data_IF_552921586782
#
_entry.id   IF_552921586782
#
_cell.length_a   1.000
_cell.length_b   1.000
_cell.length_c   1.000
_cell.angle_alpha   90.00
_cell.angle_beta   90.00
_cell.angle_gamma   90.00
#
_symmetry.space_group_name_H-M   'P 1'
#
loop_
_entity.id
_entity.type
_entity.pdbx_description
1 polymer ?
#
# COMPACT_ATOMS: atom_id res chain seq x y z
N UNK A 1 -5.90 -22.60 9.04
CA UNK A 1 -7.01 -22.66 8.14
C UNK A 1 -7.16 -24.18 8.45
N UNK A 2 -8.26 -24.81 8.70
CA UNK A 2 -8.21 -26.15 7.79
C UNK A 2 -7.94 -26.18 6.32
N UNK A 3 -6.89 -27.04 6.00
CA UNK A 3 -6.40 -27.69 5.01
C UNK A 3 -7.92 -27.79 3.98
N UNK A 4 -7.56 -26.68 2.91
CA UNK A 4 -8.72 -27.09 2.14
C UNK A 4 -8.19 -27.13 0.45
N UNK A 5 -7.78 -28.16 0.14
CA UNK A 5 -6.75 -29.07 -0.85
C UNK A 5 -7.06 -28.51 -2.16
N UNK A 6 -8.09 -28.85 -2.57
CA UNK A 6 -9.20 -28.02 -3.69
C UNK A 6 -8.23 -26.25 -4.08
N UNK A 7 -8.45 -25.67 -2.87
CA UNK A 7 -8.26 -24.38 -2.94
C UNK A 7 -6.20 -24.21 -2.57
N UNK A 8 -5.92 -25.46 -2.04
CA UNK A 8 -4.71 -25.21 -2.18
C UNK A 8 -3.79 -25.28 -3.69
N UNK A 9 -4.62 -26.12 -4.36
CA UNK A 9 -4.64 -26.78 -5.80
C UNK A 9 -4.18 -25.58 -6.93
N UNK A 10 -5.64 -24.78 -6.55
CA UNK A 10 -5.69 -23.93 -7.20
C UNK A 10 -4.57 -22.49 -7.13
N UNK A 11 -4.10 -22.27 -5.79
CA UNK A 11 -3.29 -21.42 -5.26
C UNK A 11 -1.68 -21.64 -5.98
N UNK A 12 -1.43 -22.74 -5.87
CA UNK A 12 -0.04 -23.33 -6.17
C UNK A 12 0.10 -23.39 -7.76
N UNK A 13 -0.76 -22.84 -8.59
CA UNK A 13 -1.02 -22.38 -10.52
C UNK A 13 -0.97 -20.66 -10.13
N UNK A 14 -1.74 -20.19 -9.34
CA UNK A 14 -1.56 -19.13 -9.40
C UNK A 14 -0.57 -18.19 -8.89
N UNK A 15 0.17 -18.57 -8.13
CA UNK A 15 1.44 -18.07 -7.76
C UNK A 15 2.83 -17.97 -8.74
N UNK A 16 2.18 -18.92 -9.93
CA UNK A 16 3.04 -18.92 -11.51
C UNK A 16 2.96 -18.18 -12.27
N UNK A 17 2.51 -17.03 -12.29
CA UNK A 17 1.54 -16.69 -13.32
C UNK A 17 2.12 -15.26 -13.51
N UNK A 18 3.21 -14.62 -13.06
CA UNK A 18 4.00 -13.75 -13.33
C UNK A 18 5.04 -13.31 -14.55
N UNK A 19 4.67 -12.57 -15.66
CA UNK A 19 5.73 -11.84 -16.56
C UNK A 19 6.69 -11.28 -16.43
N UNK A 20 7.70 -10.92 -16.01
CA UNK A 20 8.39 -9.42 -15.78
C UNK A 20 8.68 -9.16 -17.57
N UNK A 21 8.18 -7.57 -17.74
CA UNK A 21 8.67 -6.82 -18.75
C UNK A 21 9.29 -5.92 -18.40
N UNK A 22 10.36 -5.44 -19.46
CA UNK A 22 11.40 -4.62 -18.64
C UNK A 22 12.26 -4.83 -17.61
N UNK A 23 13.19 -3.94 -17.17
CA UNK A 23 13.77 -3.75 -16.02
C UNK A 23 12.86 -3.42 -14.86
N UNK A 24 11.83 -2.35 -15.16
CA UNK A 24 11.24 -2.01 -14.06
C UNK A 24 9.92 -1.79 -14.61
N UNK A 25 8.39 -2.16 -13.91
CA UNK A 25 6.99 -2.17 -13.70
C UNK A 25 6.71 -0.70 -13.22
N UNK A 26 6.05 0.09 -13.97
CA UNK A 26 5.43 1.55 -13.15
C UNK A 26 5.16 0.79 -11.64
N UNK A 27 4.52 -0.31 -11.63
CA UNK A 27 4.16 -0.29 -9.61
C UNK A 27 5.37 -0.77 -9.41
N UNK A 28 6.47 -1.39 -10.23
CA UNK A 28 7.89 -1.66 -8.87
C UNK A 28 8.52 -0.63 -8.57
N UNK A 29 8.31 0.68 -9.77
CA UNK A 29 9.07 2.00 -9.40
C UNK A 29 8.61 2.62 -8.75
N UNK A 30 7.41 2.98 -8.34
CA UNK A 30 6.49 3.95 -7.05
C UNK A 30 7.01 2.80 -5.98
N UNK A 31 7.76 1.62 -5.81
CA UNK A 31 7.81 0.86 -4.42
C UNK A 31 8.81 1.33 -4.33
N UNK A 32 9.57 0.90 -2.18
CA UNK A 32 10.33 1.43 -2.36
C UNK A 32 11.56 0.71 -2.49
N UNK A 33 12.66 1.30 -2.80
CA UNK A 33 13.89 -0.22 -3.31
C UNK A 33 13.93 -1.12 -3.12
N UNK A 34 14.55 -0.60 -1.77
CA UNK A 34 14.49 -2.04 -0.18
C UNK A 34 13.64 -2.70 -0.71
N UNK A 35 12.30 -2.76 -1.12
CA UNK A 35 11.11 -4.00 -1.03
C UNK A 35 11.72 -4.74 -2.90
N UNK A 36 11.51 -3.85 -3.11
CA UNK A 36 12.14 -4.57 -4.68
C UNK A 36 13.15 -4.98 -4.69
N UNK A 37 14.44 -4.76 -3.95
CA UNK A 37 15.79 -5.64 -4.33
C UNK A 37 15.53 -6.58 -3.43
N UNK A 38 14.89 -6.53 -2.03
CA UNK A 38 14.78 -8.09 -0.86
C UNK A 38 14.02 -8.93 -1.78
N UNK A 39 12.69 -8.70 -2.96
CA UNK A 39 12.05 -8.88 -3.23
C UNK A 39 12.47 -9.78 -4.33
N UNK A 40 13.61 -9.51 -4.92
CA UNK A 40 14.09 -9.90 -6.25
C UNK A 40 15.47 -10.97 -6.21
N UNK A 41 16.01 -10.76 -4.81
CA UNK A 41 16.99 -11.44 -3.74
C UNK A 41 16.34 -12.81 -3.01
N UNK A 42 15.21 -12.66 -2.67
CA UNK A 42 14.27 -13.66 -1.93
C UNK A 42 12.83 -14.03 -1.94
N UNK A 43 12.94 -13.09 -3.12
CA UNK A 43 11.03 -13.29 -3.28
C UNK A 43 10.71 -15.05 -3.74
N UNK A 44 11.24 -16.18 -4.18
CA UNK A 44 11.47 -16.98 -4.34
C UNK A 44 11.82 -17.86 -3.33
N UNK A 45 11.87 -17.42 -2.08
CA UNK A 45 12.30 -18.16 -0.83
C UNK A 45 11.58 -18.09 0.12
N UNK A 46 10.04 -16.71 -0.38
CA UNK A 46 8.95 -16.53 0.21
C UNK A 46 7.74 -17.64 0.28
N UNK A 47 7.87 -18.39 0.85
CA UNK A 47 6.50 -19.23 1.01
C UNK A 47 4.82 -18.24 1.36
N UNK A 48 4.33 -18.18 0.10
CA UNK A 48 2.93 -17.62 -0.04
C UNK A 48 1.58 -18.35 0.44
N UNK A 49 1.43 -17.77 1.79
CA UNK A 49 0.48 -18.58 2.15
C UNK A 49 -1.04 -18.50 1.43
N UNK A 50 -2.10 -19.18 1.38
CA UNK A 50 -3.61 -18.73 0.47
C UNK A 50 -3.78 -17.23 0.97
N UNK A 51 -4.37 -16.96 2.51
CA UNK A 51 -4.43 -15.92 3.13
C UNK A 51 -3.81 -14.80 2.72
N UNK A 52 -2.05 -15.01 2.17
CA UNK A 52 -1.98 -13.55 1.59
C UNK A 52 -1.99 -13.39 0.08
N UNK A 53 -2.87 -14.45 -0.58
CA UNK A 53 -2.72 -14.44 -1.99
C UNK A 53 -4.23 -13.77 -2.70
N UNK A 54 -5.05 -14.17 -1.37
CA UNK A 54 -6.72 -13.75 -1.66
C UNK A 54 -7.27 -12.32 -2.17
N UNK A 55 -6.22 -11.60 -1.80
CA UNK A 55 -6.73 -10.03 -1.97
C UNK A 55 -6.44 -10.03 -3.64
N UNK A 56 -4.91 -10.42 -3.84
CA UNK A 56 -4.24 -10.28 -5.58
C UNK A 56 -5.53 -11.05 -6.13
N UNK A 57 -5.98 -12.83 -6.17
CA UNK A 57 -6.52 -13.35 -6.43
C UNK A 57 -8.17 -12.38 -6.73
N UNK A 58 -8.71 -11.65 -5.62
CA UNK A 58 -10.09 -11.06 -6.24
C UNK A 58 -9.19 -9.97 -7.01
N UNK A 59 -8.68 -9.09 -6.85
CA UNK A 59 -7.88 -8.14 -8.10
C UNK A 59 -8.04 -8.47 -9.12
N UNK A 60 -7.65 -9.77 -9.64
CA UNK A 60 -7.47 -10.27 -10.64
C UNK A 60 -8.40 -10.59 -11.11
N UNK A 61 -9.47 -11.47 -11.10
CA UNK A 61 -10.53 -11.85 -10.95
C UNK A 61 -12.06 -10.46 -11.67
N UNK A 62 -11.33 -9.79 -10.76
CA UNK A 62 -12.36 -8.19 -11.15
C UNK A 62 -11.84 -7.58 -12.00
N UNK A 63 -10.39 -7.23 -12.93
CA UNK A 63 -9.76 -7.35 -13.48
C UNK A 63 -9.95 -7.78 -15.07
N UNK A 64 -10.03 -9.31 -14.96
CA UNK A 64 -10.31 -10.20 -16.09
C UNK A 64 -11.71 -9.95 -16.57
N UNK A 65 -12.92 -10.32 -15.69
CA UNK A 65 -14.16 -9.99 -15.79
C UNK A 65 -14.40 -8.95 -16.31
N UNK A 66 -14.06 -7.70 -15.74
CA UNK A 66 -14.16 -5.93 -16.53
C UNK A 66 -13.86 -6.18 -17.85
N UNK A 67 -12.80 -6.14 -18.05
CA UNK A 67 -12.25 -5.87 -19.28
C UNK A 67 -12.51 -7.13 -20.35
N UNK A 68 -12.86 -8.50 -20.15
CA UNK A 68 -13.82 -9.35 -20.83
C UNK A 68 -15.30 -8.71 -21.18
N UNK A 69 -15.68 -8.05 -20.19
CA UNK A 69 -17.08 -7.55 -20.97
C UNK A 69 -16.92 -6.38 -21.77
N UNK A 70 -15.66 -5.52 -21.41
CA UNK A 70 -15.62 -4.02 -22.33
C UNK A 70 -14.75 -4.92 -23.43
N UNK A 71 -14.12 -5.94 -23.68
CA UNK A 71 -14.26 -6.24 -25.68
C UNK A 71 -15.17 -6.90 -25.88
N UNK A 72 -16.80 -7.11 -24.93
CA UNK A 72 -17.28 -7.77 -25.60
C UNK A 72 -18.32 -6.21 -26.01
N UNK A 73 -18.17 -5.34 -25.42
CA UNK A 73 -18.91 -3.74 -25.53
C UNK A 73 -17.99 -2.85 -26.75
N UNK A 74 -16.63 -3.49 -26.93
CA UNK A 74 -16.15 -2.81 -27.90
C UNK A 74 -15.82 -3.43 -29.36
N UNK A 75 -17.12 -4.54 -29.40
CA UNK A 75 -17.44 -5.17 -31.15
C UNK A 75 -18.31 -4.33 -31.28
N UNK A 76 -19.04 -3.58 -30.61
CA UNK A 76 -20.32 -2.78 -31.33
C UNK A 76 -19.98 -1.09 -31.26
N UNK A 77 -18.98 -0.64 -30.05
CA UNK A 77 -18.57 0.77 -30.28
C UNK A 77 -16.72 0.21 -29.73
N UNK A 78 -16.05 0.37 -31.21
CA UNK A 78 -14.82 0.55 -30.71
C UNK A 78 -13.77 1.65 -30.05
N UNK A 79 -14.31 1.89 -28.98
CA UNK A 79 -13.78 3.14 -27.45
C UNK A 79 -12.60 2.71 -27.62
N UNK A 80 -12.35 0.93 -26.85
CA UNK A 80 -11.48 1.08 -25.91
C UNK A 80 -10.59 -0.16 -26.62
N UNK A 81 -8.95 0.55 -26.09
CA UNK A 81 -7.95 -0.06 -25.81
C UNK A 81 -7.61 -0.82 -24.56
N UNK A 82 -7.85 -2.40 -24.32
CA UNK A 82 -7.83 -3.01 -22.86
C UNK A 82 -6.38 -3.66 -22.76
N UNK A 83 -6.15 -3.62 -21.29
CA UNK A 83 -4.87 -4.16 -21.08
C UNK A 83 -3.38 -4.34 -22.24
N UNK A 84 -3.00 -3.21 -22.39
CA UNK A 84 -1.64 -3.19 -22.97
C UNK A 84 -0.41 -2.68 -22.41
N UNK A 85 0.62 -3.47 -22.38
CA UNK A 85 1.60 -3.13 -22.50
C UNK A 85 2.32 -2.44 -23.14
N UNK A 86 3.04 -1.05 -22.57
CA UNK A 86 4.01 -0.24 -23.14
C UNK A 86 5.19 -0.05 -22.10
N UNK A 87 6.19 -0.10 -23.36
CA UNK A 87 7.88 0.21 -22.98
C UNK A 87 8.48 1.15 -23.44
N UNK A 88 9.36 1.39 -22.75
CA UNK A 88 10.55 2.73 -23.06
C UNK A 88 11.68 2.79 -22.13
N UNK A 89 12.52 2.85 -23.03
CA UNK A 89 13.83 3.12 -22.65
C UNK A 89 14.37 4.66 -21.93
N UNK A 90 15.05 4.53 -20.98
CA UNK A 90 15.59 5.34 -20.28
C UNK A 90 16.56 5.65 -19.87
N UNK A 91 17.53 7.03 -20.17
CA UNK A 91 18.82 6.53 -20.16
C UNK A 91 19.13 7.25 -18.20
N UNK A 92 19.96 6.59 -17.76
CA UNK A 92 20.30 7.13 -16.11
C UNK A 92 21.70 6.29 -16.14
N UNK A 93 22.21 7.37 -15.22
CA UNK A 93 23.73 7.01 -14.65
C UNK A 93 24.38 6.40 -15.77
N UNK A 94 23.87 6.36 -17.13
CA UNK A 94 25.13 5.94 -18.25
C UNK A 94 24.81 4.77 -18.81
N UNK A 95 23.38 4.55 -18.04
CA UNK A 95 22.70 3.35 -18.86
C UNK A 95 21.36 3.07 -19.34
N UNK A 96 20.88 2.21 -20.01
CA UNK A 96 19.60 2.15 -20.62
C UNK A 96 19.04 1.38 -20.05
N UNK A 97 17.79 1.91 -19.16
CA UNK A 97 16.84 1.42 -18.07
C UNK A 97 15.52 0.78 -19.23
N UNK A 98 14.60 -0.51 -19.08
CA UNK A 98 13.39 -0.44 -19.68
C UNK A 98 12.05 -0.42 -18.61
N UNK A 99 11.61 1.03 -18.82
CA UNK A 99 10.48 0.87 -17.89
C UNK A 99 9.22 0.02 -18.64
N UNK A 100 8.28 -0.72 -17.61
CA UNK A 100 7.14 -1.26 -18.74
C UNK A 100 5.80 -0.79 -17.68
N UNK A 101 4.86 -0.42 -18.46
CA UNK A 101 3.33 -0.20 -17.81
C UNK A 101 2.27 -1.04 -18.35
N UNK A 102 1.68 -1.47 -17.96
CA UNK A 102 0.34 -2.53 -18.31
C UNK A 102 -0.88 -2.00 -17.78
N UNK A 103 -1.42 -0.60 -18.52
CA UNK A 103 -2.29 -0.26 -17.83
C UNK A 103 -4.08 -1.17 -18.36
N UNK A 104 -4.79 -0.43 -17.72
CA UNK A 104 -6.00 -1.40 -17.76
C UNK A 104 -6.91 -0.93 -18.76
N UNK A 105 -7.36 -0.01 -18.62
CA UNK A 105 -8.00 0.92 -19.79
C UNK A 105 -7.67 1.81 -20.53
N UNK A 106 -7.42 2.20 -21.47
CA UNK A 106 -7.40 3.26 -22.11
C UNK A 106 -8.88 3.87 -23.35
N UNK A 107 -9.69 4.45 -23.35
CA UNK A 107 -10.79 4.98 -23.77
C UNK A 107 -10.82 6.10 -24.74
N UNK A 108 -10.80 6.10 -26.24
CA UNK A 108 -10.54 6.98 -27.09
C UNK A 108 -9.42 7.27 -27.18
N UNK A 109 -8.54 6.65 -26.82
CA UNK A 109 -7.27 7.03 -27.06
C UNK A 109 -6.95 8.68 -25.75
N UNK A 110 -8.19 9.12 -25.18
CA UNK A 110 -7.99 9.76 -24.56
C UNK A 110 -7.85 9.84 -22.99
N UNK A 111 -8.93 9.11 -22.57
CA UNK A 111 -9.33 9.02 -20.97
C UNK A 111 -8.07 7.55 -20.82
N UNK A 112 -7.07 7.61 -19.49
CA UNK A 112 -6.81 6.60 -19.36
C UNK A 112 -7.67 6.30 -17.51
N UNK A 113 -7.61 4.32 -17.59
CA UNK A 113 -8.61 4.05 -16.54
C UNK A 113 -7.48 3.13 -16.17
N UNK A 114 -7.63 2.94 -14.64
CA UNK A 114 -7.19 1.65 -14.09
C UNK A 114 -8.07 1.36 -13.06
N UNK A 115 -8.50 0.35 -12.47
CA UNK A 115 -9.27 -0.93 -11.97
C UNK A 115 -8.59 -0.99 -10.26
N UNK A 116 -9.27 -0.69 -9.69
CA UNK A 116 -8.72 -1.03 -8.25
C UNK A 116 -9.69 -1.68 -7.28
N UNK A 117 -9.56 -2.68 -6.69
CA UNK A 117 -10.18 -3.20 -5.90
C UNK A 117 -9.62 -3.30 -4.35
N UNK A 118 -10.62 -2.26 -3.36
CA UNK A 118 -9.99 -1.86 -2.37
C UNK A 118 -10.70 -2.12 -1.30
N UNK A 119 -10.89 -1.85 -0.24
CA UNK A 119 -11.24 -1.70 1.14
C UNK A 119 -11.67 -0.12 1.46
N UNK A 120 -12.78 0.22 2.02
CA UNK A 120 -13.03 1.81 1.69
C UNK A 120 -12.24 2.56 3.10
N UNK A 121 -11.72 1.92 4.09
CA UNK A 121 -10.01 2.19 4.52
C UNK A 121 -8.89 2.61 3.61
N UNK A 122 -8.95 2.32 2.34
CA UNK A 122 -8.10 2.68 1.70
C UNK A 122 -7.87 4.30 1.31
N UNK A 123 -9.46 5.17 1.30
CA UNK A 123 -9.87 6.17 1.51
C UNK A 123 -9.64 6.74 3.00
N UNK A 124 -9.69 6.16 3.96
CA UNK A 124 -9.64 7.15 4.92
C UNK A 124 -7.94 7.36 5.25
N UNK A 125 -6.96 6.42 5.01
CA UNK A 125 -6.15 6.27 5.59
C UNK A 125 -4.63 7.35 4.64
N UNK A 126 -5.50 7.01 3.20
CA UNK A 126 -4.64 7.66 1.51
C UNK A 126 -5.95 8.36 1.23
N UNK A 127 -6.26 9.49 1.48
CA UNK A 127 -7.32 10.47 0.96
C UNK A 127 -6.72 10.53 -0.52
N UNK A 128 -5.36 11.05 -0.34
CA UNK A 128 -5.15 11.56 -1.43
C UNK A 128 -4.78 10.89 -2.56
N UNK A 129 -4.94 9.47 -2.52
CA UNK A 129 -4.61 8.40 -3.33
C UNK A 129 -3.01 8.14 -4.14
N UNK A 130 -2.01 8.68 -3.10
CA UNK A 130 -0.71 9.04 -3.83
C UNK A 130 -0.19 7.82 -4.56
N UNK A 131 -0.57 6.80 -4.45
CA UNK A 131 0.38 5.81 -5.17
C UNK A 131 -0.48 5.73 -6.73
N UNK A 132 -1.45 6.01 -6.76
CA UNK A 132 -2.33 5.62 -7.84
C UNK A 132 -2.39 7.01 -8.28
N UNK A 133 -2.12 8.36 -8.26
CA UNK A 133 -1.46 9.53 -9.11
C UNK A 133 -0.21 8.99 -9.68
N UNK A 134 0.77 8.60 -8.49
CA UNK A 134 1.94 8.12 -9.04
C UNK A 134 2.05 6.88 -10.15
N UNK A 135 1.04 6.02 -10.14
CA UNK A 135 0.82 5.15 -11.04
C UNK A 135 0.53 5.32 -12.38
N UNK A 136 -0.57 6.54 -12.91
CA UNK A 136 -1.35 6.25 -13.80
C UNK A 136 -0.93 7.43 -13.95
N UNK A 137 0.20 8.23 -13.68
CA UNK A 137 1.31 9.39 -14.44
C UNK A 137 2.49 8.78 -15.33
N UNK A 138 2.89 7.52 -14.21
CA UNK A 138 3.84 6.91 -15.00
C UNK A 138 3.10 6.09 -16.54
N UNK A 139 1.71 5.95 -16.53
CA UNK A 139 1.09 5.23 -17.87
C UNK A 139 0.83 5.82 -18.48
N UNK A 140 0.71 7.47 -18.11
CA UNK A 140 0.04 8.70 -19.06
C UNK A 140 1.36 8.80 -20.23
N UNK A 141 2.65 8.92 -19.50
CA UNK A 141 4.04 9.11 -19.65
C UNK A 141 4.74 8.43 -20.76
N UNK A 142 4.47 6.79 -20.78
CA UNK A 142 5.21 5.81 -21.72
C UNK A 142 4.03 5.63 -22.45
N UNK A 143 2.34 6.17 -22.58
CA UNK A 143 1.41 6.51 -24.04
C UNK A 143 1.91 7.77 -24.48
N UNK A 144 2.26 8.68 -24.48
CA UNK A 144 2.92 10.14 -24.42
C UNK A 144 4.40 9.99 -25.61
N UNK A 145 5.00 8.60 -24.76
CA UNK A 145 6.32 8.57 -25.48
C UNK A 145 5.92 7.76 -26.92
N UNK A 146 4.82 7.04 -26.87
CA UNK A 146 4.14 6.25 -28.08
C UNK A 146 3.09 6.83 -28.99
N UNK A 147 3.18 8.23 -28.78
CA UNK A 147 2.74 9.34 -29.52
C UNK A 147 0.94 9.39 -29.02
N UNK A 148 0.56 8.93 -27.67
CA UNK A 148 -0.74 9.22 -27.40
C UNK A 148 -0.62 10.06 -25.78
N UNK A 149 -1.36 11.17 -26.36
CA UNK A 149 -1.59 11.95 -25.30
C UNK A 149 -3.13 11.97 -24.78
N UNK A 150 -2.94 11.65 -23.33
CA UNK A 150 -4.14 11.57 -22.35
C UNK A 150 -4.42 12.92 -21.30
N UNK A 151 -5.96 12.93 -21.48
CA UNK A 151 -6.31 14.02 -21.08
C UNK A 151 -7.07 13.65 -19.98
N UNK A 152 -7.23 12.82 -19.77
CA UNK A 152 -7.66 12.26 -18.14
C UNK A 152 -6.67 11.08 -17.67
N UNK A 153 -6.18 11.26 -16.26
CA UNK A 153 -5.96 9.90 -15.70
C UNK A 153 -7.42 9.96 -15.07
N UNK A 154 -7.83 8.32 -14.45
CA UNK A 154 -8.91 7.99 -13.70
C UNK A 154 -8.44 6.95 -12.95
N UNK A 155 -9.11 6.20 -11.44
CA UNK A 155 -9.41 5.38 -11.00
C UNK A 155 -10.72 4.82 -11.01
N UNK A 156 -11.19 3.61 -11.30
CA UNK A 156 -12.50 2.87 -11.19
C UNK A 156 -12.03 1.99 -9.56
N UNK A 157 -12.62 2.41 -8.55
CA UNK A 157 -12.42 1.57 -7.25
C UNK A 157 -13.60 0.63 -6.89
N UNK A 158 -13.38 -0.35 -7.06
CA UNK A 158 -14.50 -1.24 -6.82
C UNK A 158 -14.29 -1.56 -5.16
N UNK A 159 -15.30 -1.13 -4.29
CA UNK A 159 -15.11 -1.48 -2.48
C UNK A 159 -16.01 -2.52 -2.46
N UNK A 160 -14.69 -3.77 -1.56
CA UNK A 160 -15.49 -4.98 -1.22
C UNK A 160 -16.46 -5.52 -0.27
N UNK A 161 -15.96 -4.10 0.90
CA UNK A 161 -16.69 -4.21 2.06
C UNK A 161 -17.54 -3.00 2.27
N UNK A 162 -17.92 -2.49 1.49
CA UNK A 162 -19.09 -1.37 1.24
C UNK A 162 -20.29 -1.51 1.30
N UNK A 163 -20.84 -0.50 2.19
CA UNK A 163 -21.96 -0.79 3.11
C UNK A 163 -22.74 0.02 2.95
N UNK A 164 -24.19 0.38 2.95
CA UNK A 164 -24.81 1.79 2.53
C UNK A 164 -25.31 2.67 3.66
N UNK A 165 -25.33 2.15 4.69
CA UNK A 165 -25.78 2.81 5.75
C UNK A 165 -24.52 3.34 6.54
N UNK A 166 -23.37 3.07 6.01
CA UNK A 166 -22.28 3.75 6.49
C UNK A 166 -22.03 4.98 5.37
N UNK A 167 -22.24 5.14 4.44
CA UNK A 167 -22.81 5.93 3.28
C UNK A 167 -23.19 7.02 3.83
N UNK A 168 -24.88 6.73 4.33
CA UNK A 168 -25.83 7.60 4.56
C UNK A 168 -25.67 8.04 5.78
N UNK A 169 -24.80 7.43 6.69
CA UNK A 169 -24.60 8.17 8.13
C UNK A 169 -23.01 9.21 7.90
N UNK A 170 -21.78 9.18 6.78
CA UNK A 170 -20.68 10.04 6.88
C UNK A 170 -20.09 10.06 5.45
N UNK A 171 -20.46 11.32 5.24
CA UNK A 171 -20.17 11.95 4.08
C UNK A 171 -18.92 11.96 3.38
N UNK A 172 -17.84 11.10 4.21
CA UNK A 172 -16.56 11.30 4.06
C UNK A 172 -16.41 9.40 3.86
N UNK A 173 -17.25 8.73 3.37
CA UNK A 173 -17.63 7.21 3.36
C UNK A 173 -17.41 7.37 1.87
N UNK A 174 -17.40 6.29 1.02
CA UNK A 174 -17.43 6.20 -0.56
C UNK A 174 -19.12 6.18 -0.34
N UNK A 175 -19.84 7.22 -1.44
CA UNK A 175 -21.39 7.21 -1.44
C UNK A 175 -21.57 6.23 -2.59
N UNK A 176 -20.57 5.32 -3.03
CA UNK A 176 -21.12 3.69 -4.11
C UNK A 176 -20.26 3.04 -3.77
N UNK A 177 -20.52 2.03 -4.10
CA UNK A 177 -19.34 0.74 -4.27
C UNK A 177 -19.03 0.80 -5.20
N UNK A 178 -18.84 1.25 -6.18
CA UNK A 178 -18.07 2.19 -7.59
C UNK A 178 -17.61 3.28 -7.35
N UNK A 179 -16.84 4.00 -7.37
CA UNK A 179 -16.49 4.89 -7.65
C UNK A 179 -15.42 5.27 -8.33
N UNK A 180 -15.99 6.60 -9.69
CA UNK A 180 -14.54 6.73 -10.15
C UNK A 180 -14.08 7.95 -9.17
N UNK A 181 -12.85 8.23 -9.17
CA UNK A 181 -11.48 8.90 -8.69
C UNK A 181 -10.63 9.60 -10.10
N UNK A 182 -10.84 10.94 -10.65
CA UNK A 182 -10.76 11.69 -11.38
C UNK A 182 -9.11 12.11 -10.66
N UNK A 183 -7.77 11.45 -11.49
CA UNK A 183 -6.50 12.00 -10.84
C UNK A 183 -6.37 13.50 -11.40
N UNK A 184 -4.95 14.04 -10.87
CA UNK A 184 -4.04 15.10 -11.20
C UNK A 184 -3.00 14.50 -12.50
N UNK A 185 -3.51 14.79 -13.46
CA UNK A 185 -2.72 15.09 -14.36
C UNK A 185 -1.18 15.49 -14.70
N UNK A 186 0.03 14.81 -14.34
CA UNK A 186 0.77 15.88 -14.34
C UNK A 186 1.36 16.71 -15.78
N UNK A 187 2.31 17.33 -15.65
CA UNK A 187 2.90 17.81 -16.92
C UNK A 187 3.69 16.69 -17.47
N UNK A 188 3.88 16.26 -18.94
CA UNK A 188 5.25 15.67 -18.94
C UNK A 188 6.69 15.63 -18.44
N UNK A 189 6.95 17.21 -18.47
CA UNK A 189 8.36 17.27 -17.39
C UNK A 189 8.13 16.81 -15.98
N UNK A 190 7.32 17.13 -15.36
CA UNK A 190 6.57 16.58 -13.83
C UNK A 190 6.91 15.17 -14.02
N UNK A 191 6.67 14.42 -15.02
CA UNK A 191 6.03 12.85 -15.08
C UNK A 191 8.13 11.97 -15.55
N UNK A 192 8.52 12.72 -16.38
CA UNK A 192 9.48 12.71 -16.61
C UNK A 192 10.67 12.76 -15.16
N UNK A 193 10.88 13.69 -14.67
CA UNK A 193 11.60 14.19 -13.73
C UNK A 193 11.02 12.60 -12.74
N UNK A 194 9.80 12.55 -12.28
CA UNK A 194 9.52 11.85 -10.91
C UNK A 194 9.62 10.19 -11.51
N UNK A 195 10.01 9.50 -13.03
CA UNK A 195 10.20 8.13 -13.26
C UNK A 195 11.90 8.51 -13.33
N UNK A 196 12.40 9.38 -13.61
CA UNK A 196 14.08 8.98 -13.81
C UNK A 196 14.26 9.61 -12.44
N UNK A 197 13.73 10.34 -11.39
CA UNK A 197 13.88 10.01 -9.89
C UNK A 197 14.04 8.90 -9.11
N UNK A 198 12.69 8.16 -9.44
CA UNK A 198 12.44 6.35 -9.13
C UNK A 198 13.95 5.76 -9.50
N UNK A 199 13.93 5.93 -10.95
CA UNK A 199 14.50 5.40 -11.41
C UNK A 199 16.36 4.86 -10.86
N UNK A 200 16.90 6.35 -10.49
CA UNK A 200 18.14 6.60 -10.06
C UNK A 200 18.22 5.79 -8.46
N UNK A 201 17.09 6.23 -7.83
CA UNK A 201 17.00 5.29 -6.62
C UNK A 201 17.38 3.80 -6.46
N UNK A 202 16.57 3.61 -7.56
CA UNK A 202 16.18 2.09 -8.25
C UNK A 202 17.68 0.89 -8.25
N UNK A 203 17.98 1.82 -9.14
CA UNK A 203 19.83 1.53 -9.67
C UNK A 203 20.64 1.87 -9.38
N UNK A 204 20.75 2.62 -8.05
CA UNK A 204 22.20 2.75 -7.17
C UNK A 204 21.11 1.44 -5.76
N UNK A 205 20.21 0.72 -5.53
CA UNK A 205 20.25 0.00 -4.89
C UNK A 205 20.23 -1.45 -5.42
N UNK A 206 20.75 -1.31 -6.42
CA UNK A 206 21.27 -3.04 -7.24
C UNK A 206 22.28 -3.49 -6.54
N UNK A 207 23.25 -2.92 -6.28
CA UNK A 207 24.38 -2.88 -6.19
C UNK A 207 24.81 -3.19 -4.87
N UNK A 208 23.75 -2.28 -4.24
CA UNK A 208 23.96 -2.22 -2.18
C UNK A 208 23.86 -4.09 -1.70
N UNK A 209 24.27 -4.06 -0.42
CA UNK A 209 23.78 -5.19 0.42
C UNK A 209 23.09 -4.84 0.94
N UNK A 210 22.31 -5.93 1.14
CA UNK A 210 20.71 -5.73 2.24
C UNK A 210 21.03 -5.01 3.53
N UNK A 211 22.16 -4.57 4.16
CA UNK A 211 22.11 -3.43 5.35
C UNK A 211 22.37 -2.17 4.72
N UNK A 212 22.83 -1.84 3.75
CA UNK A 212 23.13 -0.79 3.33
C UNK A 212 21.71 0.03 2.38
N UNK A 213 20.80 -1.41 2.43
CA UNK A 213 19.55 -0.75 1.23
C UNK A 213 18.71 0.48 1.87
N UNK A 214 18.25 1.28 1.20
CA UNK A 214 17.94 2.60 1.69
C UNK A 214 16.31 2.05 2.52
N UNK A 215 16.35 2.75 3.76
CA UNK A 215 15.46 2.32 4.47
C UNK A 215 13.92 3.04 4.25
N UNK A 216 12.86 2.39 4.11
CA UNK A 216 11.40 2.81 3.84
C UNK A 216 11.04 3.74 4.79
N UNK A 217 10.72 4.83 4.03
CA UNK A 217 10.12 5.79 4.83
C UNK A 217 8.78 5.59 6.00
N UNK A 218 8.34 6.55 7.14
CA UNK A 218 7.30 6.47 7.70
C UNK A 218 6.13 5.84 7.06
N UNK A 219 5.86 7.12 6.10
CA UNK A 219 4.57 6.83 5.33
C UNK A 219 4.88 5.58 4.56
N UNK A 220 5.65 5.03 3.46
CA UNK A 220 5.92 3.46 2.73
C UNK A 220 6.03 2.70 3.65
N UNK A 221 6.05 2.54 4.93
CA UNK A 221 5.66 1.62 6.52
C UNK A 221 4.79 1.51 6.42
N UNK A 222 3.83 2.80 6.51
CA UNK A 222 2.43 2.52 7.19
C UNK A 222 2.46 2.93 8.53
N UNK A 223 3.27 3.65 9.05
CA UNK A 223 3.80 3.83 10.56
C UNK A 223 3.07 4.71 11.68
N UNK A 224 2.67 4.37 12.16
CA UNK A 224 1.81 5.08 13.06
C UNK A 224 2.69 5.44 14.34
N UNK A 225 2.82 6.76 14.81
CA UNK A 225 3.38 7.13 16.03
C UNK A 225 2.56 6.63 17.16
N UNK A 226 3.77 6.44 18.30
CA UNK A 226 3.09 5.95 19.32
C UNK A 226 2.26 6.70 20.01
N UNK A 227 1.66 5.96 21.29
CA UNK A 227 0.43 6.43 21.49
C UNK A 227 0.28 6.09 23.21
N UNK A 228 -0.57 7.25 23.93
CA UNK A 228 -0.32 6.47 25.33
C UNK A 228 -2.02 5.53 25.93
N UNK A 229 -2.16 5.36 26.22
CA UNK A 229 -3.33 4.35 26.78
C UNK A 229 -3.44 4.61 28.31
N UNK A 230 -4.67 5.47 28.40
CA UNK A 230 -4.75 5.53 30.28
C UNK A 230 -5.81 4.05 30.64
N UNK A 231 -5.14 3.14 31.46
CA UNK A 231 -6.01 1.97 31.88
C UNK A 231 -6.91 2.25 32.91
N UNK A 232 -8.06 1.63 33.65
CA UNK A 232 -8.22 1.18 34.54
C UNK A 232 -7.99 0.26 35.72
N UNK A 233 -7.58 -0.49 35.10
CA UNK A 233 -6.67 -2.06 35.63
C UNK A 233 -5.80 -3.12 34.68
N UNK A 234 -5.47 -4.03 34.99
CA UNK A 234 -4.80 -4.98 34.14
C UNK A 234 -5.79 -5.74 32.60
N UNK A 235 -6.90 -5.85 33.64
CA UNK A 235 -8.07 -6.84 32.83
C UNK A 235 -8.93 -6.03 32.11
N UNK A 236 -8.81 -4.73 31.81
CA UNK A 236 -9.42 -3.61 31.06
C UNK A 236 -9.35 -4.37 29.52
N UNK A 237 -10.21 -4.49 28.92
CA UNK A 237 -10.39 -4.78 27.65
C UNK A 237 -10.52 -3.46 26.82
N UNK A 238 -10.41 -2.09 27.46
CA UNK A 238 -10.53 -1.05 26.50
C UNK A 238 -9.74 0.18 27.56
N UNK A 239 -8.73 0.95 26.90
CA UNK A 239 -8.69 2.10 27.40
C UNK A 239 -9.52 2.53 27.51
N UNK A 240 -9.49 3.53 28.68
CA UNK A 240 -10.31 4.69 29.27
C UNK A 240 -10.45 5.85 28.59
N UNK A 241 -9.43 6.09 27.96
CA UNK A 241 -8.56 7.43 26.99
C UNK A 241 -7.39 6.88 26.16
N UNK A 242 -7.33 7.02 25.13
CA UNK A 242 -6.03 7.25 23.88
C UNK A 242 -5.62 8.74 23.33
N UNK A 243 -4.20 8.95 23.74
CA UNK A 243 -3.76 10.17 23.52
C UNK A 243 -2.82 9.55 22.47
N UNK A 244 -3.35 10.36 21.40
CA UNK A 244 -1.90 10.74 20.16
C UNK A 244 -1.38 11.72 20.13
N UNK A 245 0.02 11.90 19.58
CA UNK A 245 0.90 12.94 19.91
C UNK A 245 0.99 13.70 20.85
N UNK A 246 0.94 12.73 22.25
CA UNK A 246 1.00 13.75 23.30
C UNK A 246 2.52 13.23 23.85
N UNK A 247 2.97 14.05 24.77
CA UNK A 247 4.09 13.49 25.71
C UNK A 247 3.72 13.00 26.84
N UNK A 248 4.66 11.55 27.74
CA UNK A 248 4.03 11.40 29.01
C UNK A 248 3.65 12.19 29.71
N UNK A 249 4.01 13.34 30.02
CA UNK A 249 3.59 14.47 31.20
C UNK A 249 2.00 14.71 30.81
N UNK A 250 1.99 15.01 29.40
CA UNK A 250 0.56 15.67 29.49
C UNK A 250 -0.47 14.83 29.63
N UNK A 251 -0.15 13.27 29.40
CA UNK A 251 -0.95 12.03 29.48
C UNK A 251 -1.04 11.59 31.32
N UNK A 252 0.17 12.08 32.37
CA UNK A 252 -0.57 12.12 32.85
C UNK A 252 -0.82 12.74 33.80
N UNK A 253 -0.66 14.46 33.62
CA UNK A 253 -1.52 15.16 33.81
C UNK A 253 -3.17 15.15 33.96
N UNK A 254 -3.46 14.74 32.70
CA UNK A 254 -4.80 14.43 31.88
C UNK A 254 -5.45 13.25 32.90
N UNK A 255 -4.36 11.90 33.83
CA UNK A 255 -4.54 10.96 34.15
C UNK A 255 -5.25 11.79 35.46
N UNK A 256 -4.73 12.68 36.40
CA UNK A 256 -4.68 12.97 37.64
C UNK A 256 -6.01 13.51 37.90
N UNK A 257 -6.38 14.19 36.65
CA UNK A 257 -7.67 15.25 36.41
C UNK A 257 -8.80 13.95 36.40
N UNK A 258 -8.83 13.01 35.46
CA UNK A 258 -9.51 11.59 35.62
C UNK A 258 -10.44 10.88 36.92
N UNK A 259 -11.69 11.62 37.07
CA UNK A 259 -12.62 10.44 37.71
C UNK A 259 -12.44 8.69 37.42
N UNK A 260 -12.56 7.96 38.57
CA UNK A 260 -12.22 6.50 38.45
C UNK A 260 -11.61 6.12 38.28
N UNK A 261 -10.20 6.20 38.09
CA UNK A 261 -9.24 5.81 38.18
C UNK A 261 -8.16 5.54 39.87
N UNK A 262 -7.55 4.85 40.39
CA UNK A 262 -7.00 4.00 41.23
C UNK A 262 -5.82 3.43 41.03
N UNK A 263 -5.42 2.88 42.17
CA UNK A 263 -3.78 2.61 42.52
C UNK A 263 -3.29 1.36 41.57
N UNK A 264 -4.94 0.57 40.78
CA UNK A 264 -4.51 -0.25 40.13
C UNK A 264 -4.30 0.43 38.32
N UNK A 265 -4.64 1.45 38.85
CA UNK A 265 -4.78 2.23 37.03
C UNK A 265 -3.22 2.39 36.72
N UNK A 266 -3.26 2.70 35.14
CA UNK A 266 -2.36 2.64 34.77
C UNK A 266 -2.00 3.53 33.52
N UNK A 267 -0.68 3.90 32.99
CA UNK A 267 -0.73 4.24 31.63
C UNK A 267 0.11 3.45 31.10
N UNK A 268 -0.20 2.87 30.02
CA UNK A 268 0.15 1.91 28.73
C UNK A 268 0.63 2.91 27.97
N UNK A 269 2.31 2.80 27.63
CA UNK A 269 2.91 3.89 26.34
C UNK A 269 3.20 2.34 25.29
N UNK A 270 2.28 2.48 24.13
CA UNK A 270 2.32 1.95 22.76
C UNK A 270 2.95 2.31 21.52
N UNK A 271 4.05 1.83 21.82
CA UNK A 271 5.32 1.74 20.74
C UNK A 271 4.42 2.21 19.34
N UNK A 272 5.41 2.90 18.58
CA UNK A 272 4.96 2.88 16.71
C UNK A 272 4.80 1.67 16.33
N UNK A 273 3.82 1.43 15.25
CA UNK A 273 3.51 0.32 14.57
C UNK A 273 3.74 0.74 13.42
N UNK A 274 4.83 -0.01 12.33
CA UNK A 274 5.11 -0.05 10.97
C UNK A 274 3.99 -1.40 10.60
N UNK A 275 2.52 -0.90 10.20
CA UNK A 275 1.69 -1.76 9.98
C UNK A 275 1.94 -3.13 8.30
N UNK A 276 2.82 -1.97 7.33
CA UNK A 276 2.98 -2.90 6.01
C UNK A 276 3.84 -3.66 6.83
N UNK A 277 5.12 -3.49 7.12
CA UNK A 277 5.89 -4.37 7.80
C UNK A 277 5.39 -5.38 9.04
N UNK A 278 4.41 -5.27 9.46
CA UNK A 278 4.16 -6.59 10.65
C UNK A 278 2.80 -7.27 9.59
N UNK A 279 2.24 -6.60 8.57
CA UNK A 279 0.73 -7.53 8.12
C UNK A 279 1.19 -7.73 6.80
N UNK A 280 1.75 -6.92 5.82
CA UNK A 280 1.28 -6.77 4.53
C UNK A 280 2.82 -6.94 3.72
N UNK A 281 3.82 -7.06 4.14
CA UNK A 281 5.38 -6.81 3.40
C UNK A 281 5.77 -8.13 3.24
N UNK A 282 5.07 -9.45 2.32
CA UNK A 282 5.85 -10.44 2.05
C UNK A 282 7.45 -11.19 1.99
N UNK A 283 8.01 -9.59 2.26
CA UNK A 283 9.48 -10.01 2.32
C UNK A 283 9.93 -9.54 3.69
N UNK A 284 9.35 -9.14 4.71
CA UNK A 284 9.81 -8.84 5.88
C UNK A 284 10.32 -10.18 6.98
N UNK A 285 10.66 -11.71 6.30
CA UNK A 285 11.21 -12.42 7.43
C UNK A 285 13.05 -11.87 6.45
N UNK A 286 12.85 -11.83 5.74
CA UNK A 286 14.20 -11.45 5.47
C UNK A 286 14.93 -9.84 5.36
N UNK A 287 14.02 -8.69 5.79
CA UNK A 287 14.64 -7.53 6.08
C UNK A 287 15.06 -7.73 7.74
N UNK A 288 16.28 -7.02 7.43
CA UNK A 288 17.46 -6.57 8.70
C UNK A 288 16.26 -5.40 9.46
N UNK A 289 15.98 -4.48 8.67
CA UNK A 289 15.47 -3.59 9.39
C UNK A 289 13.87 -3.71 9.90
N UNK A 290 13.03 -4.78 9.40
CA UNK A 290 12.17 -5.29 10.39
C UNK A 290 12.49 -6.39 11.36
N UNK A 291 13.78 -6.77 11.39
CA UNK A 291 14.21 -7.68 12.09
C UNK A 291 14.92 -6.89 13.43
N UNK A 292 15.53 -6.10 12.82
CA UNK A 292 15.97 -4.83 14.30
C UNK A 292 14.57 -4.43 14.96
N UNK A 293 13.75 -3.64 14.24
CA UNK A 293 12.33 -3.61 14.47
C UNK A 293 12.01 -4.29 15.67
N UNK A 294 11.62 -6.18 15.29
CA UNK A 294 10.87 -6.51 16.17
C UNK A 294 11.81 -6.84 17.47
N UNK A 295 13.54 -6.69 17.43
CA UNK A 295 14.25 -6.91 18.57
C UNK A 295 13.83 -6.20 19.56
N UNK A 296 13.93 -4.72 18.71
CA UNK A 296 13.50 -3.90 19.89
C UNK A 296 12.03 -3.85 20.85
N UNK A 297 11.14 -4.39 20.12
CA UNK A 297 9.98 -4.43 20.10
C UNK A 297 9.60 -5.54 22.08
N UNK A 298 10.91 -6.36 21.33
CA UNK A 298 10.57 -7.40 21.99
C UNK A 298 11.46 -6.78 23.68
N UNK A 299 12.63 -6.53 23.09
CA UNK A 299 13.47 -6.36 24.57
C UNK A 299 12.69 -4.91 25.00
N UNK A 300 12.02 -3.87 25.03
CA UNK A 300 11.61 -3.15 25.49
C UNK A 300 10.44 -3.21 26.36
N UNK A 301 9.46 -4.74 25.82
CA UNK A 301 8.47 -4.71 25.86
C UNK A 301 7.30 -4.11 25.21
N UNK A 302 6.03 -4.84 24.94
CA UNK A 302 5.25 -4.59 23.61
C UNK A 302 4.27 -3.09 23.91
N UNK A 303 4.30 -2.70 25.35
CA UNK A 303 3.94 -1.95 26.25
C UNK A 303 5.13 -1.32 27.53
N UNK A 304 5.28 0.25 27.35
CA UNK A 304 5.84 0.03 28.96
C UNK A 304 4.51 0.63 29.40
N UNK A 305 4.40 -0.04 31.25
CA UNK A 305 3.22 0.35 32.11
C UNK A 305 3.84 0.78 33.16
N UNK A 306 2.89 2.46 33.42
CA UNK A 306 3.55 2.92 34.12
C UNK A 306 2.13 2.96 35.18
N UNK A 307 2.28 2.42 36.96
CA UNK A 307 1.15 1.87 37.59
C UNK A 307 1.28 3.99 38.22
N UNK A 308 0.25 4.53 38.48
CA UNK A 308 -0.17 5.58 38.68
C UNK A 308 -0.28 5.90 40.15
N UNK A 309 -0.39 4.20 40.51
CA UNK A 309 -0.26 4.34 42.55
C UNK A 309 0.96 4.87 42.88
N UNK A 310 2.04 5.10 42.24
CA UNK A 310 3.10 5.70 42.81
C UNK A 310 3.66 7.20 42.14
N UNK A 311 2.79 7.62 40.97
CA UNK A 311 2.56 8.94 40.61
C UNK A 311 1.55 9.84 41.20
N UNK A 312 0.55 9.43 41.48
CA UNK A 312 -0.63 10.48 42.08
C UNK A 312 -0.45 11.04 43.54
#
# INVERSE_FOLDING_TARGET
MKHIQIIEDAFAVYGKQYSSLGDYSATTLISPPRLVQLGKRYGDKVENSVESQIASLVGTGVHEKVEKLLHLANVKNPDYMLERSVVHPFEVDGETRLVAGKFDILRKKKDLFDIKTAKTWKLIFDPDMVDWHEQQNIYAYLLHMRGIDVETINILAFYLDWIESNAIRNKGYPQAPIVQYNLKLWSHEEQREFIIGKLKKHVAAEDMSDSELPVCTAEEMWERPPTYAIMKNKIAKRANRVFKNATFAEVLEAARGMKGLNTESFIESRHNVRTRCEKYCAINSYCNVYQDYQARKQNIGLNTIYQLGGLL
#
